data_IF_009958179925
#
_entry.id   IF_009958179925
#
_cell.length_a   1.000
_cell.length_b   1.000
_cell.length_c   1.000
_cell.angle_alpha   90.00
_cell.angle_beta   90.00
_cell.angle_gamma   90.00
#
_symmetry.space_group_name_H-M   'P 1'
#
loop_
_entity.id
_entity.type
_entity.pdbx_description
1 polymer ?
#
# COMPACT_ATOMS: atom_id res chain seq x y z
N UNK A 1 6.07 38.89 8.39
CA UNK A 1 6.84 38.48 7.57
C UNK A 1 6.00 37.30 7.06
N UNK A 2 5.60 37.79 5.21
CA UNK A 2 5.18 36.59 4.90
C UNK A 2 5.47 36.86 3.77
N UNK A 3 6.60 35.78 2.76
CA UNK A 3 6.94 35.62 1.73
C UNK A 3 5.68 35.03 0.63
N UNK A 4 5.48 35.59 -0.75
CA UNK A 4 5.53 34.93 -1.72
C UNK A 4 6.14 34.89 -3.19
N UNK A 5 6.25 33.64 -3.22
CA UNK A 5 6.53 33.87 -5.35
C UNK A 5 5.22 33.82 -5.77
N UNK A 6 4.89 34.78 -6.46
CA UNK A 6 4.40 35.47 -7.50
C UNK A 6 4.70 34.79 -8.86
N UNK A 7 3.87 34.89 -9.92
CA UNK A 7 3.59 35.17 -11.15
C UNK A 7 2.56 34.43 -11.81
N UNK A 8 1.47 35.50 -12.47
CA UNK A 8 0.95 35.37 -13.43
C UNK A 8 1.11 34.68 -14.65
N UNK A 9 -0.24 34.11 -15.23
CA UNK A 9 -0.06 33.41 -16.74
C UNK A 9 -1.33 33.48 -17.00
N UNK A 10 -2.14 34.74 -17.53
CA UNK A 10 -3.70 34.85 -18.35
C UNK A 10 -2.99 34.33 -19.53
N UNK A 11 -4.00 33.42 -20.24
CA UNK A 11 -4.25 32.95 -21.32
C UNK A 11 -5.27 33.57 -22.47
N UNK A 12 -5.48 34.47 -22.98
CA UNK A 12 -6.26 34.22 -24.11
C UNK A 12 -5.35 34.41 -25.76
N UNK A 13 -5.19 33.56 -26.54
CA UNK A 13 -5.42 33.94 -27.82
C UNK A 13 -5.45 32.93 -28.55
N UNK A 14 -5.81 32.65 -29.54
CA UNK A 14 -5.86 31.98 -31.12
C UNK A 14 -5.02 31.13 -31.53
N UNK A 15 -5.53 30.14 -32.22
CA UNK A 15 -5.54 28.95 -33.40
C UNK A 15 -4.27 28.87 -34.20
N UNK A 16 -3.28 28.83 -34.67
CA UNK A 16 -2.67 28.78 -35.49
C UNK A 16 -1.94 26.73 -35.79
N UNK A 17 -2.36 26.57 -37.17
CA UNK A 17 -1.97 24.81 -37.78
C UNK A 17 -0.91 24.32 -38.17
N UNK A 18 -0.22 23.37 -37.41
CA UNK A 18 1.26 22.98 -37.28
C UNK A 18 1.01 21.80 -36.40
N UNK A 19 1.01 20.39 -37.04
CA UNK A 19 1.11 19.08 -36.17
C UNK A 19 2.32 18.91 -36.49
N UNK A 20 2.72 19.62 -34.86
CA UNK A 20 3.99 19.08 -33.83
C UNK A 20 3.32 18.73 -33.10
N UNK A 21 2.72 17.14 -32.99
CA UNK A 21 1.89 16.41 -31.63
C UNK A 21 3.11 16.41 -30.18
N UNK A 22 2.61 17.54 -29.74
CA UNK A 22 3.00 17.77 -28.24
C UNK A 22 2.53 16.46 -28.01
N UNK A 23 3.38 15.39 -27.95
CA UNK A 23 4.10 15.15 -26.72
C UNK A 23 3.65 15.29 -25.26
N UNK A 24 2.08 14.55 -24.79
CA UNK A 24 1.92 15.52 -23.39
C UNK A 24 3.00 14.33 -22.42
N UNK A 25 3.17 14.92 -21.38
CA UNK A 25 3.94 14.26 -19.91
C UNK A 25 3.30 13.04 -20.21
N UNK A 26 4.11 11.83 -20.81
CA UNK A 26 3.47 10.66 -20.39
C UNK A 26 3.10 10.44 -18.68
N UNK A 27 2.02 10.30 -18.07
CA UNK A 27 1.72 10.27 -16.62
C UNK A 27 2.84 8.67 -16.91
N UNK A 28 3.74 8.78 -15.76
CA UNK A 28 4.21 7.55 -15.55
C UNK A 28 3.37 7.15 -14.72
N UNK A 29 2.43 6.14 -14.88
CA UNK A 29 1.95 5.11 -13.73
C UNK A 29 2.67 4.86 -12.54
N UNK A 30 2.73 4.96 -11.51
CA UNK A 30 3.12 4.67 -10.51
C UNK A 30 3.33 2.98 -10.68
N UNK A 31 3.98 2.19 -9.93
CA UNK A 31 4.56 1.03 -10.07
C UNK A 31 3.27 -0.06 -9.02
N UNK A 32 2.71 -0.47 -9.32
CA UNK A 32 1.62 -1.51 -8.66
C UNK A 32 1.83 -2.91 -9.01
N UNK A 33 1.39 -3.39 -7.57
CA UNK A 33 1.86 -4.88 -7.23
C UNK A 33 0.17 -5.20 -7.04
N UNK A 34 0.69 -6.80 -6.73
CA UNK A 34 -0.89 -7.67 -6.76
C UNK A 34 -0.37 -7.96 -5.18
N UNK A 35 -1.65 -8.11 -4.32
CA UNK A 35 -1.55 -8.39 -2.89
C UNK A 35 -1.28 -9.74 -2.54
N UNK A 36 -0.48 -10.27 -2.24
CA UNK A 36 -0.18 -12.22 -2.30
C UNK A 36 -1.38 -12.69 -1.18
N UNK A 37 -2.29 -13.92 -1.62
CA UNK A 37 -2.26 -14.95 -0.61
C UNK A 37 -1.72 -15.44 0.21
N UNK A 38 -1.88 -14.74 1.54
CA UNK A 38 -1.26 -15.17 2.92
C UNK A 38 -1.80 -15.34 3.79
N UNK A 39 -3.11 -15.61 3.94
CA UNK A 39 -3.91 -16.07 4.94
C UNK A 39 -3.83 -17.65 5.06
N UNK A 40 -3.40 -17.80 6.63
CA UNK A 40 -2.99 -19.37 6.90
C UNK A 40 -1.37 -19.29 7.28
N UNK A 41 -0.95 -18.05 6.97
CA UNK A 41 0.65 -17.89 6.78
C UNK A 41 0.86 -17.42 8.20
N UNK A 42 2.38 -17.20 9.03
CA UNK A 42 2.85 -16.56 9.73
C UNK A 42 2.65 -15.29 9.58
N UNK A 43 2.64 -14.13 10.61
CA UNK A 43 3.21 -12.77 10.00
C UNK A 43 4.13 -12.84 9.59
N UNK A 44 5.04 -13.04 10.06
CA UNK A 44 6.64 -12.74 9.69
C UNK A 44 6.90 -13.58 7.64
N UNK A 45 6.25 -14.61 7.67
CA UNK A 45 6.49 -14.88 6.25
C UNK A 45 5.33 -14.05 5.49
N UNK A 46 4.08 -13.49 6.00
CA UNK A 46 3.41 -12.35 5.26
C UNK A 46 4.08 -11.14 5.34
N UNK A 47 4.15 -10.88 5.84
CA UNK A 47 5.46 -9.44 6.47
C UNK A 47 6.71 -9.79 5.09
N UNK A 48 7.18 -10.44 4.99
CA UNK A 48 8.30 -10.52 4.13
C UNK A 48 7.71 -11.00 2.84
N UNK A 49 6.84 -12.02 2.75
CA UNK A 49 5.91 -11.63 1.41
C UNK A 49 5.62 -10.27 0.52
N UNK A 50 5.22 -9.32 1.35
CA UNK A 50 4.73 -8.27 0.96
C UNK A 50 5.57 -7.23 0.40
N UNK A 51 7.00 -7.05 1.65
CA UNK A 51 8.13 -6.13 1.72
C UNK A 51 8.83 -6.75 0.14
N UNK A 52 8.66 -7.68 -0.42
CA UNK A 52 9.63 -7.96 -1.36
C UNK A 52 8.97 -7.63 -2.55
N UNK A 53 7.77 -7.01 -2.85
CA UNK A 53 7.14 -6.27 -3.75
C UNK A 53 8.06 -5.20 -3.43
N UNK A 54 7.61 -4.34 -2.94
CA UNK A 54 8.13 -3.29 -2.20
C UNK A 54 8.56 -2.79 -0.78
N UNK A 55 9.48 -2.32 -0.25
CA UNK A 55 9.98 -1.98 1.01
C UNK A 55 9.32 -0.69 1.89
N UNK A 56 8.73 0.02 1.10
CA UNK A 56 8.07 1.36 1.52
C UNK A 56 6.59 1.23 1.83
N UNK A 57 5.86 -0.02 1.59
CA UNK A 57 4.40 -0.36 1.77
C UNK A 57 4.79 -1.02 3.70
N UNK A 58 3.92 -0.30 4.10
CA UNK A 58 3.97 0.04 5.79
C UNK A 58 2.63 -1.22 5.54
N UNK A 59 2.97 -2.02 7.21
CA UNK A 59 2.36 -3.04 7.81
C UNK A 59 1.13 -2.46 9.15
N UNK A 60 0.53 -2.42 9.52
CA UNK A 60 -0.41 -2.55 10.53
C UNK A 60 -1.02 -4.33 10.98
N UNK A 61 -0.74 -4.41 12.08
CA UNK A 61 -1.51 -5.38 12.58
C UNK A 61 -2.56 -5.62 13.78
N UNK A 62 -3.29 -6.15 13.51
CA UNK A 62 -4.76 -6.12 14.84
C UNK A 62 -4.70 -7.46 14.95
N UNK A 63 -5.02 -7.63 16.85
CA UNK A 63 -5.09 -9.17 17.59
C UNK A 63 -6.82 -9.15 17.33
N UNK A 64 -7.33 -10.17 16.56
CA UNK A 64 -8.76 -10.37 16.49
C UNK A 64 -9.19 -10.48 17.79
N UNK A 65 -9.13 -11.03 18.62
CA UNK A 65 -9.01 -11.51 19.86
C UNK A 65 -9.88 -10.53 20.35
N UNK A 66 -9.41 -8.88 20.18
CA UNK A 66 -9.54 -7.99 20.99
C UNK A 66 -9.00 -7.52 22.27
N UNK A 67 -7.90 -8.15 22.45
CA UNK A 67 -7.40 -8.57 23.66
C UNK A 67 -5.92 -7.50 23.76
N UNK A 68 -6.10 -6.73 22.16
CA UNK A 68 -4.75 -5.69 21.79
C UNK A 68 -2.92 -5.79 22.40
N UNK A 69 -3.57 -7.37 22.35
CA UNK A 69 -1.55 -7.63 22.27
C UNK A 69 -0.72 -7.08 21.98
N UNK A 70 0.71 -6.73 22.44
CA UNK A 70 1.68 -6.34 21.53
C UNK A 70 2.28 -7.66 20.42
N UNK A 71 2.71 -7.23 19.34
CA UNK A 71 3.13 -8.51 18.51
C UNK A 71 4.61 -8.66 18.87
N UNK A 72 5.44 -9.02 19.49
CA UNK A 72 6.63 -9.31 19.82
C UNK A 72 7.37 -10.15 18.82
N UNK A 73 7.08 -11.25 18.39
CA UNK A 73 6.81 -12.49 17.84
C UNK A 73 6.53 -12.76 16.53
N UNK A 74 6.44 -12.10 15.38
CA UNK A 74 5.49 -12.55 14.32
C UNK A 74 5.40 -13.68 13.93
N UNK A 75 6.34 -14.43 14.07
CA UNK A 75 6.31 -15.81 13.85
C UNK A 75 5.57 -16.55 14.29
N UNK A 76 5.21 -16.15 15.49
CA UNK A 76 4.28 -16.52 16.51
C UNK A 76 2.36 -16.62 16.43
N UNK A 77 2.14 -15.51 15.65
CA UNK A 77 1.16 -14.83 14.88
C UNK A 77 0.94 -15.89 13.90
N UNK A 78 -0.69 -16.07 13.30
CA UNK A 78 -1.17 -16.75 12.35
C UNK A 78 -1.88 -15.50 11.91
N UNK A 79 -2.08 -15.02 10.58
CA UNK A 79 -2.56 -14.64 9.39
C UNK A 79 -3.94 -14.93 9.35
N UNK A 80 -4.96 -14.14 9.66
CA UNK A 80 -6.38 -14.43 9.36
C UNK A 80 -7.24 -13.67 8.36
N UNK A 81 -7.30 -12.63 7.76
CA UNK A 81 -7.23 -11.72 6.93
C UNK A 81 -6.66 -10.81 6.90
N UNK A 82 -6.66 -10.43 5.50
CA UNK A 82 -5.61 -8.54 5.56
C UNK A 82 -6.45 -7.73 4.43
N UNK A 83 -6.01 -6.84 4.51
CA UNK A 83 -7.03 -5.11 4.00
C UNK A 83 -5.49 -4.77 2.91
N UNK A 84 -5.41 -4.41 1.74
CA UNK A 84 -6.29 -4.89 1.18
C UNK A 84 -6.34 -6.42 0.99
N UNK A 85 -7.32 -7.54 0.41
CA UNK A 85 -7.57 -8.46 0.50
C UNK A 85 -6.59 -9.34 -0.74
N UNK A 86 -6.29 -10.46 -0.65
CA UNK A 86 -5.96 -11.53 -1.53
C UNK A 86 -6.18 -10.94 -3.35
N UNK A 87 -5.22 -10.46 -3.97
CA UNK A 87 -5.67 -9.92 -5.66
C UNK A 87 -5.90 -8.48 -5.45
N UNK A 88 -5.75 -7.90 -4.13
CA UNK A 88 -6.08 -6.19 -4.50
C UNK A 88 -4.53 -5.90 -4.77
N UNK A 89 -4.86 -4.28 -4.95
CA UNK A 89 -3.99 -3.53 -5.62
C UNK A 89 -3.15 -3.38 -4.55
N UNK A 90 -1.90 -2.62 -4.39
CA UNK A 90 -0.52 -2.01 -3.81
C UNK A 90 0.06 -1.43 -4.78
N UNK A 91 0.30 -0.08 -4.00
CA UNK A 91 1.54 0.94 -4.55
C UNK A 91 2.24 1.01 -3.51
N UNK A 92 3.77 1.99 -3.85
CA UNK A 92 4.38 2.17 -2.71
C UNK A 92 4.05 3.09 -1.35
N UNK A 93 2.52 3.76 -1.78
CA UNK A 93 2.02 4.08 -0.45
C UNK A 93 0.94 4.01 0.31
N UNK A 94 0.90 2.17 -0.43
CA UNK A 94 -0.50 1.21 0.42
C UNK A 94 0.23 0.80 1.78
N UNK A 95 -0.62 1.13 3.23
CA UNK A 95 -0.63 -0.02 4.11
C UNK A 95 -1.65 -1.02 4.19
N UNK A 96 -0.50 -2.22 4.39
CA UNK A 96 -1.43 -3.59 4.58
C UNK A 96 -1.68 -3.81 5.85
N UNK A 97 -2.72 -4.20 6.43
CA UNK A 97 -3.64 -4.53 7.78
C UNK A 97 -3.47 -5.82 7.20
N UNK A 98 -3.21 -6.63 8.86
CA UNK A 98 -2.76 -7.84 9.16
C UNK A 98 -3.71 -7.92 10.17
N UNK A 99 -4.83 -9.08 10.05
CA UNK A 99 -5.62 -9.01 11.03
C UNK A 99 -5.23 -10.62 11.69
N UNK A 100 -4.80 -10.90 12.73
CA UNK A 100 -4.12 -12.15 13.36
C UNK A 100 -4.31 -12.58 15.11
N UNK A 101 -4.21 -13.78 14.76
CA UNK A 101 -4.37 -14.85 15.96
C UNK A 101 -3.27 -15.29 16.40
N UNK A 102 -2.97 -16.31 18.13
CA UNK A 102 -1.97 -16.62 18.20
C UNK A 102 -1.52 -18.09 17.60
N UNK A 103 -0.60 -18.47 17.37
CA UNK A 103 -0.20 -19.96 16.72
C UNK A 103 -0.47 -20.54 17.99
N UNK A 104 -1.29 -21.67 17.53
CA UNK A 104 -1.64 -23.10 18.34
C UNK A 104 -2.46 -23.08 19.39
N UNK A 105 -2.88 -21.46 19.76
CA UNK A 105 -3.63 -21.43 20.94
C UNK A 105 -5.29 -21.09 20.25
N UNK A 106 -4.96 -20.30 19.28
CA UNK A 106 -6.38 -19.86 18.64
C UNK A 106 -6.57 -20.27 17.07
N UNK A 107 -7.78 -19.94 16.15
CA UNK A 107 -8.36 -20.44 15.37
C UNK A 107 -8.92 -19.32 14.18
N UNK A 108 -8.28 -19.20 13.01
CA UNK A 108 -9.48 -18.42 12.43
C UNK A 108 -10.96 -18.58 11.90
N UNK A 109 -11.92 -18.14 12.06
CA UNK A 109 -13.26 -18.09 12.21
C UNK A 109 -13.74 -17.05 11.82
#
# INVERSE_FOLDING_TARGET
MVNFPTSLAGLSAVLLAGGLALAGPAAADDPEWEMPDVVGSTLAEAEAQVAGLNEEIAFETVDLTGLNRDVHSPANWTVCATVPEAGGTLTAESTVGFAVVRQYEESCD
#
